data_IF_127588614081
#
_entry.id   IF_127588614081
#
_cell.length_a   1.000
_cell.length_b   1.000
_cell.length_c   1.000
_cell.angle_alpha   90.00
_cell.angle_beta   90.00
_cell.angle_gamma   90.00
#
_symmetry.space_group_name_H-M   'P 1'
#
loop_
_entity.id
_entity.type
_entity.pdbx_description
1 polymer ?
#
# COMPACT_ATOMS: atom_id res chain seq x y z
N UNK A 1 -22.43 9.74 5.02
CA UNK A 1 -22.79 8.48 6.37
C UNK A 1 -24.38 8.53 6.73
N UNK A 2 -25.31 9.78 6.36
CA UNK A 2 -26.52 9.06 6.79
C UNK A 2 -26.67 8.62 5.74
N UNK A 3 -26.64 8.70 4.30
CA UNK A 3 -27.04 8.40 3.02
C UNK A 3 -27.31 6.56 3.13
N UNK A 4 -25.33 6.15 3.82
CA UNK A 4 -25.36 4.59 3.95
C UNK A 4 -25.91 4.06 4.50
N UNK A 5 -26.04 4.86 6.21
CA UNK A 5 -27.21 4.31 7.17
C UNK A 5 -28.45 4.10 6.69
N UNK A 6 -29.25 4.99 6.10
CA UNK A 6 -30.57 4.88 5.18
C UNK A 6 -30.45 3.58 4.54
N UNK A 7 -29.83 3.30 3.76
CA UNK A 7 -29.60 2.25 2.96
C UNK A 7 -29.53 0.99 3.52
N UNK A 8 -28.87 0.99 4.74
CA UNK A 8 -28.66 -0.49 5.46
C UNK A 8 -29.58 -0.40 6.38
N UNK A 9 -30.83 0.29 6.74
CA UNK A 9 -31.88 -0.07 7.52
C UNK A 9 -33.02 -1.05 6.92
N UNK A 10 -33.15 -2.32 8.01
CA UNK A 10 -33.67 -3.40 7.32
C UNK A 10 -32.72 -4.48 6.53
N UNK A 11 -31.59 -3.99 5.93
CA UNK A 11 -30.74 -5.32 5.86
C UNK A 11 -30.11 -5.91 6.77
N UNK A 12 -29.74 -7.30 6.64
CA UNK A 12 -29.33 -8.27 7.67
C UNK A 12 -27.64 -8.21 7.29
N UNK A 13 -27.49 -7.86 5.77
CA UNK A 13 -26.07 -7.81 5.65
C UNK A 13 -25.62 -6.73 4.69
N UNK A 14 -24.11 -6.44 4.42
CA UNK A 14 -23.90 -5.24 3.62
C UNK A 14 -22.08 -5.69 2.98
N UNK A 15 -22.42 -5.59 1.62
CA UNK A 15 -20.99 -5.31 1.05
C UNK A 15 -20.55 -4.04 0.69
N UNK A 16 -19.57 -3.79 1.19
CA UNK A 16 -18.54 -2.48 0.90
C UNK A 16 -17.54 -2.45 0.23
N UNK A 17 -16.75 -1.42 0.01
CA UNK A 17 -15.95 -0.45 -0.21
C UNK A 17 -14.88 -0.24 0.99
N UNK A 18 -13.64 -0.03 1.18
CA UNK A 18 -12.91 0.52 1.67
C UNK A 18 -12.88 2.05 2.29
N UNK A 19 -13.71 2.76 1.60
CA UNK A 19 -14.73 3.82 1.74
C UNK A 19 -15.66 4.07 2.42
N UNK A 20 -16.85 3.01 2.50
CA UNK A 20 -18.07 3.40 3.40
C UNK A 20 -17.28 2.91 5.11
N UNK A 21 -17.89 3.79 5.88
CA UNK A 21 -17.29 3.83 7.03
C UNK A 21 -18.50 3.07 7.73
N UNK A 22 -18.01 2.30 8.45
CA UNK A 22 -19.11 1.68 9.63
C UNK A 22 -18.93 1.93 11.00
N UNK A 23 -19.44 2.98 11.84
CA UNK A 23 -18.99 3.04 12.82
C UNK A 23 -20.57 3.24 13.81
N UNK A 24 -20.40 3.89 15.51
CA UNK A 24 -21.34 3.35 15.86
C UNK A 24 -22.74 4.13 15.72
N UNK A 25 -22.80 5.15 14.95
CA UNK A 25 -23.75 5.90 14.90
C UNK A 25 -24.20 5.15 13.38
N UNK A 26 -24.05 4.75 12.61
CA UNK A 26 -23.93 3.54 11.37
C UNK A 26 -24.86 2.26 12.13
N UNK A 27 -24.46 2.06 12.86
CA UNK A 27 -24.78 0.29 13.61
C UNK A 27 -25.59 1.02 14.78
N UNK A 28 -26.31 2.00 15.27
CA UNK A 28 -27.49 2.52 16.08
C UNK A 28 -29.13 2.66 15.30
N UNK A 29 -28.81 2.98 14.29
CA UNK A 29 -29.85 3.32 13.05
C UNK A 29 -29.83 1.80 12.44
N UNK A 30 -28.89 1.05 12.00
CA UNK A 30 -28.68 -0.73 11.75
C UNK A 30 -29.10 -1.50 12.41
N UNK A 31 -30.41 -1.77 13.40
CA UNK A 31 -30.16 -2.70 14.43
C UNK A 31 -30.68 -4.29 13.40
N UNK A 32 -30.91 -4.64 11.98
CA UNK A 32 -30.83 -5.34 12.05
C UNK A 32 -29.84 -6.24 11.06
N UNK A 33 -28.84 -5.23 11.10
CA UNK A 33 -27.28 -6.05 10.53
C UNK A 33 -26.51 -6.67 11.26
N UNK A 34 -26.46 -8.35 10.40
CA UNK A 34 -25.64 -9.27 11.24
C UNK A 34 -24.07 -9.11 10.66
N UNK A 35 -23.83 -8.49 9.76
CA UNK A 35 -23.16 -9.30 8.68
C UNK A 35 -22.38 -8.07 7.99
N UNK A 36 -20.71 -7.90 7.94
CA UNK A 36 -20.64 -6.16 6.71
C UNK A 36 -19.23 -6.93 6.42
N UNK A 37 -19.15 -7.04 4.53
CA UNK A 37 -18.13 -7.72 3.84
C UNK A 37 -17.59 -6.51 3.32
N UNK A 38 -16.32 -6.32 3.83
CA UNK A 38 -15.34 -5.50 2.33
C UNK A 38 -15.04 -5.85 1.63
N UNK A 39 -14.66 -5.01 0.30
CA UNK A 39 -13.70 -5.45 -0.12
C UNK A 39 -12.82 -4.34 -0.73
N UNK A 40 -11.97 -5.05 0.62
CA UNK A 40 -10.95 -4.20 0.74
C UNK A 40 -9.89 -5.23 1.68
N UNK A 41 -8.31 -4.88 1.51
CA UNK A 41 -7.44 -5.65 2.45
C UNK A 41 -7.72 -4.44 3.91
N UNK A 42 -7.71 -3.45 3.78
CA UNK A 42 -7.32 -2.53 4.80
C UNK A 42 -8.97 -2.46 5.25
N UNK A 43 -9.09 -2.08 6.82
CA UNK A 43 -10.44 -2.13 7.18
C UNK A 43 -10.44 -0.84 8.64
N UNK A 44 -9.76 0.38 8.21
CA UNK A 44 -9.48 1.26 8.98
C UNK A 44 -11.52 2.13 8.74
N UNK A 45 -11.54 1.73 8.28
CA UNK A 45 -13.45 2.03 7.82
C UNK A 45 -14.31 1.39 8.94
N UNK A 46 -14.03 0.49 9.01
CA UNK A 46 -14.68 -0.65 10.46
C UNK A 46 -14.55 0.36 11.84
N UNK A 47 -15.63 0.72 12.54
CA UNK A 47 -15.11 0.57 14.07
C UNK A 47 -15.17 -0.85 14.87
N UNK A 48 -14.52 -1.64 14.76
CA UNK A 48 -14.52 -3.11 15.56
C UNK A 48 -15.23 -2.92 16.86
N UNK A 49 -15.07 -2.06 17.95
CA UNK A 49 -15.23 -1.98 18.89
C UNK A 49 -17.07 -1.73 18.71
N UNK A 50 -17.11 -0.63 18.42
CA UNK A 50 -18.82 -0.45 17.91
C UNK A 50 -19.65 -1.81 17.57
N UNK A 51 -18.92 -2.26 16.33
CA UNK A 51 -19.62 -3.67 15.82
C UNK A 51 -19.51 -4.98 16.55
N UNK A 52 -18.59 -5.22 17.05
CA UNK A 52 -18.69 -6.03 18.36
C UNK A 52 -19.76 -5.89 19.55
N UNK A 53 -19.71 -4.53 19.94
CA UNK A 53 -20.83 -4.20 21.19
C UNK A 53 -21.72 -4.45 20.62
N UNK A 54 -22.30 -4.03 18.98
CA UNK A 54 -23.69 -4.45 18.28
C UNK A 54 -23.74 -6.18 17.52
N UNK A 55 -22.92 -6.84 18.29
CA UNK A 55 -22.83 -8.13 17.22
C UNK A 55 -23.37 -8.41 16.03
N UNK A 56 -22.47 -7.70 15.43
CA UNK A 56 -22.35 -7.07 13.45
C UNK A 56 -20.82 -8.03 13.28
N UNK A 57 -20.79 -9.05 12.64
CA UNK A 57 -19.66 -9.79 11.83
C UNK A 57 -19.26 -9.03 10.68
N UNK A 58 -18.08 -8.75 10.98
CA UNK A 58 -16.82 -8.27 9.78
C UNK A 58 -15.80 -9.03 9.10
N UNK A 59 -15.51 -8.81 7.80
CA UNK A 59 -14.76 -9.71 7.26
C UNK A 59 -14.19 -8.87 5.94
N UNK A 60 -12.60 -8.93 5.57
CA UNK A 60 -12.42 -8.09 4.82
C UNK A 60 -11.29 -9.05 3.81
N UNK A 61 -10.43 -9.07 2.94
CA UNK A 61 -10.26 -9.83 1.67
C UNK A 61 -8.58 -9.68 2.12
N UNK A 62 -7.98 -10.15 2.82
CA UNK A 62 -6.79 -10.04 2.68
C UNK A 62 -5.79 -11.21 1.69
N UNK A 63 -4.29 -11.04 1.36
CA UNK A 63 -3.41 -11.37 0.47
C UNK A 63 -4.06 -11.35 -1.22
N UNK A 64 -5.53 -11.18 -1.31
CA UNK A 64 -5.92 -11.14 -2.58
C UNK A 64 -5.38 -10.47 -3.87
N UNK A 65 -4.71 -9.11 -3.14
CA UNK A 65 -3.77 -8.00 -4.32
C UNK A 65 -2.27 -7.47 -3.75
N UNK A 66 -2.11 -8.52 -2.98
CA UNK A 66 -0.40 -8.65 -2.61
C UNK A 66 0.96 -8.00 -3.27
N UNK A 67 0.59 -9.10 -4.55
CA UNK A 67 1.66 -8.87 -5.67
C UNK A 67 1.11 -8.07 -6.83
N UNK A 68 0.03 -7.82 -6.95
CA UNK A 68 -0.55 -6.71 -7.81
C UNK A 68 -0.06 -5.27 -7.67
N UNK A 69 0.03 -5.15 -6.26
CA UNK A 69 0.07 -3.74 -5.61
C UNK A 69 1.25 -3.66 -5.57
N UNK A 70 2.30 -4.22 -5.26
CA UNK A 70 3.55 -4.74 -4.82
C UNK A 70 4.14 -4.06 -6.45
N UNK A 71 3.89 -5.07 -7.63
CA UNK A 71 4.04 -4.69 -8.85
C UNK A 71 3.78 -3.24 -9.14
N UNK A 72 2.51 -2.55 -9.23
CA UNK A 72 2.45 -1.56 -9.59
C UNK A 72 3.32 -0.56 -8.47
N UNK A 73 3.38 -0.57 -7.03
CA UNK A 73 4.15 0.01 -5.70
C UNK A 73 5.83 0.49 -6.57
N UNK A 74 6.48 -0.38 -7.57
CA UNK A 74 7.53 -1.14 -7.50
C UNK A 74 7.48 -0.70 -9.11
N UNK A 75 6.65 -0.69 -10.08
CA UNK A 75 6.49 0.38 -11.39
C UNK A 75 6.39 1.85 -11.17
N UNK A 76 5.56 2.49 -10.27
CA UNK A 76 5.66 3.52 -9.84
C UNK A 76 7.07 3.89 -9.66
N UNK A 77 8.05 3.38 -8.65
CA UNK A 77 8.98 3.69 -8.08
C UNK A 77 10.35 3.95 -9.65
N UNK A 78 10.43 2.49 -10.09
CA UNK A 78 10.97 2.57 -11.29
C UNK A 78 10.47 3.82 -12.48
N UNK A 79 9.35 3.89 -12.58
CA UNK A 79 8.91 5.60 -13.84
C UNK A 79 9.60 6.09 -13.37
N UNK A 80 9.61 6.47 -11.26
CA UNK A 80 9.71 7.91 -10.88
C UNK A 80 10.99 8.07 -11.01
N UNK A 81 11.78 7.02 -10.30
CA UNK A 81 13.65 7.20 -10.44
C UNK A 81 14.49 7.46 -12.52
N UNK A 82 13.57 6.95 -13.45
CA UNK A 82 13.79 6.76 -14.69
C UNK A 82 12.93 7.98 -15.37
N UNK A 83 12.34 8.42 -14.91
CA UNK A 83 11.38 10.02 -15.12
C UNK A 83 10.68 9.47 -16.56
N UNK A 84 10.06 8.57 -16.10
CA UNK A 84 8.77 7.83 -17.71
C UNK A 84 8.11 8.58 -18.03
N UNK A 85 7.55 9.04 -16.85
CA UNK A 85 6.25 9.96 -16.93
C UNK A 85 6.54 11.48 -17.92
N UNK A 86 7.65 11.75 -17.33
CA UNK A 86 8.26 13.35 -17.47
C UNK A 86 8.80 12.97 -19.04
N UNK A 87 9.17 12.07 -19.55
CA UNK A 87 9.93 11.70 -20.78
C UNK A 87 9.00 11.25 -22.02
N UNK A 88 7.87 10.81 -21.07
CA UNK A 88 6.68 10.28 -22.05
C UNK A 88 6.03 11.82 -22.66
N UNK A 89 5.62 12.64 -21.48
CA UNK A 89 5.25 13.93 -22.07
C UNK A 89 6.00 14.89 -22.80
N UNK A 90 7.04 15.21 -22.77
CA UNK A 90 8.56 15.69 -23.43
C UNK A 90 8.24 14.92 -24.71
N UNK A 91 8.50 13.93 -24.88
CA UNK A 91 7.95 13.27 -26.07
C UNK A 91 6.98 13.95 -27.15
N UNK A 92 5.59 13.36 -26.14
CA UNK A 92 4.34 13.97 -27.09
C UNK A 92 4.59 15.55 -27.28
N UNK A 93 4.74 16.48 -26.41
CA UNK A 93 5.10 17.30 -26.60
C UNK A 93 5.87 17.93 -28.17
N UNK A 94 6.39 16.61 -28.65
CA UNK A 94 7.75 17.13 -29.64
C UNK A 94 8.72 18.09 -29.98
N UNK A 95 9.44 17.98 -28.01
CA UNK A 95 10.51 18.47 -27.89
C UNK A 95 11.49 17.63 -27.98
N UNK A 96 11.47 16.42 -28.28
CA UNK A 96 12.85 15.00 -28.57
C UNK A 96 13.27 15.47 -30.14
N UNK A 97 14.05 15.65 -30.52
CA UNK A 97 14.46 15.78 -32.07
C UNK A 97 15.39 14.70 -32.46
N UNK A 98 16.75 14.65 -31.28
CA UNK A 98 17.48 13.49 -31.17
C UNK A 98 18.06 13.32 -29.69
N UNK A 99 19.00 12.16 -29.96
CA UNK A 99 19.50 11.29 -29.11
C UNK A 99 20.29 12.32 -28.28
N UNK A 100 20.13 12.80 -26.90
CA UNK A 100 21.41 14.26 -26.25
C UNK A 100 21.04 13.30 -24.97
N UNK A 101 22.56 13.58 -24.64
CA UNK A 101 23.46 12.53 -23.33
C UNK A 101 23.50 13.29 -22.27
N UNK A 102 23.03 14.46 -22.21
CA UNK A 102 22.17 15.19 -20.81
C UNK A 102 20.69 15.35 -20.67
N UNK A 103 19.83 14.86 -22.14
CA UNK A 103 18.80 15.08 -21.95
C UNK A 103 17.80 13.47 -20.74
N UNK A 104 16.82 14.43 -20.01
CA UNK A 104 16.60 13.40 -19.77
C UNK A 104 16.88 12.18 -18.57
N UNK A 105 18.15 11.86 -17.98
CA UNK A 105 18.99 11.77 -17.59
C UNK A 105 18.11 11.07 -15.84
N UNK A 106 17.81 10.09 -15.16
CA UNK A 106 17.48 9.48 -14.24
C UNK A 106 18.29 9.24 -13.09
N UNK A 107 18.02 8.48 -12.38
CA UNK A 107 18.73 7.59 -11.02
C UNK A 107 18.92 6.51 -10.86
N UNK A 108 20.14 5.61 -11.22
CA UNK A 108 19.86 4.10 -10.93
C UNK A 108 19.37 3.76 -9.62
N UNK A 109 18.37 2.28 -10.07
CA UNK A 109 18.31 1.36 -8.77
C UNK A 109 18.65 0.17 -8.73
N UNK A 110 19.09 -0.04 -9.75
CA UNK A 110 19.97 -1.06 -9.92
C UNK A 110 21.27 -0.91 -8.50
N UNK A 111 21.50 -2.02 -7.66
CA UNK A 111 23.00 -1.98 -6.35
C UNK A 111 22.23 -0.56 -5.04
N UNK A 112 21.04 0.28 -5.64
CA UNK A 112 20.68 1.45 -4.58
C UNK A 112 20.16 0.95 -3.23
N UNK A 113 20.00 1.64 -2.61
CA UNK A 113 18.93 1.38 -1.21
C UNK A 113 17.81 1.28 -1.37
N UNK A 114 17.00 0.57 -1.38
CA UNK A 114 15.66 0.62 -1.10
C UNK A 114 15.18 0.39 0.19
N UNK A 115 14.42 1.43 1.10
CA UNK A 115 14.18 1.74 2.09
C UNK A 115 11.95 1.57 2.03
N UNK A 116 11.96 0.95 2.76
CA UNK A 116 10.60 0.53 2.64
C UNK A 116 10.16 0.80 4.66
N UNK A 117 8.58 1.81 4.55
CA UNK A 117 8.01 2.25 5.63
C UNK A 117 7.24 1.48 5.45
N UNK A 118 6.95 0.42 6.10
CA UNK A 118 5.65 -0.21 6.45
C UNK A 118 6.14 -1.97 5.57
N UNK A 119 6.72 -2.76 6.95
CA UNK A 119 7.09 -4.08 5.76
C UNK A 119 5.83 -4.95 6.17
N UNK A 120 4.69 -4.65 5.91
CA UNK A 120 3.50 -5.65 6.06
C UNK A 120 4.17 -6.64 4.54
N UNK A 121 2.99 -7.24 4.76
CA UNK A 121 2.55 -8.42 3.28
C UNK A 121 3.14 -7.71 1.53
N UNK A 122 2.38 -6.49 1.40
CA UNK A 122 2.74 -5.37 0.59
C UNK A 122 4.46 -4.91 0.35
N UNK A 123 4.54 -4.62 1.73
CA UNK A 123 6.23 -3.92 1.83
C UNK A 123 7.17 -5.46 1.72
N UNK A 124 6.87 -6.46 1.98
CA UNK A 124 7.82 -7.48 1.68
C UNK A 124 7.82 -8.25 0.09
N UNK A 125 6.52 -8.14 -0.32
CA UNK A 125 6.38 -8.67 -2.22
C UNK A 125 7.33 -7.20 -2.93
N UNK A 126 7.45 -5.96 -2.12
CA UNK A 126 8.28 -4.75 -2.96
C UNK A 126 9.27 -5.45 -2.22
N UNK A 127 9.95 -5.99 -1.28
CA UNK A 127 11.59 -5.88 -1.52
C UNK A 127 11.92 -7.35 -1.92
N UNK A 128 10.96 -8.47 -2.18
CA UNK A 128 11.89 -9.43 -3.08
C UNK A 128 11.79 -9.00 -4.22
N UNK A 129 10.97 -8.02 -4.64
CA UNK A 129 11.38 -7.01 -6.31
C UNK A 129 12.45 -6.43 -6.35
N UNK A 130 12.67 -5.62 -5.25
CA UNK A 130 14.26 -4.87 -5.17
C UNK A 130 15.51 -5.95 -5.21
N UNK A 131 15.24 -6.71 -4.70
CA UNK A 131 16.33 -7.91 -4.82
C UNK A 131 16.53 -8.58 -6.34
N UNK A 132 16.19 -8.48 -6.90
CA UNK A 132 16.09 -8.65 -8.59
C UNK A 132 16.97 -7.71 -9.36
N UNK A 133 16.92 -6.35 -8.67
CA UNK A 133 18.05 -5.19 -8.86
C UNK A 133 19.10 -5.17 -7.76
N UNK A 134 19.34 -6.29 -7.39
CA UNK A 134 20.53 -6.10 -6.49
C UNK A 134 20.37 -4.82 -5.52
N UNK A 135 19.16 -4.11 -5.10
CA UNK A 135 18.92 -3.14 -4.04
C UNK A 135 19.47 -3.43 -2.70
N UNK A 136 20.40 -2.97 -1.84
CA UNK A 136 20.24 -2.73 -0.38
C UNK A 136 18.74 -2.69 0.04
N UNK A 137 17.92 -3.76 0.85
CA UNK A 137 16.72 -3.01 1.57
C UNK A 137 16.96 -3.24 2.90
N UNK A 138 16.44 -2.08 3.44
CA UNK A 138 16.30 -1.30 4.67
C UNK A 138 14.75 -1.52 4.55
N UNK A 139 14.27 -1.21 5.81
CA UNK A 139 13.34 -1.10 6.30
C UNK A 139 12.40 -0.24 7.79
N UNK A 140 11.56 0.42 8.23
CA UNK A 140 11.08 1.05 8.81
C UNK A 140 9.36 -0.17 9.77
N UNK A 141 9.57 -0.43 10.85
CA UNK A 141 7.92 -0.81 11.03
C UNK A 141 8.01 -0.42 12.57
N UNK A 142 6.37 -0.17 13.17
CA UNK A 142 6.36 -0.26 14.65
C UNK A 142 6.73 -1.39 15.49
N UNK A 143 6.64 -2.52 14.75
CA UNK A 143 7.49 -3.82 15.09
C UNK A 143 8.22 -4.49 14.09
N UNK A 144 9.02 -4.76 14.90
CA UNK A 144 10.45 -5.93 14.20
C UNK A 144 9.82 -6.69 13.10
N UNK A 145 10.36 -7.03 12.16
CA UNK A 145 9.53 -8.93 11.71
C UNK A 145 10.54 -10.17 12.49
N UNK A 146 9.89 -11.02 12.35
CA UNK A 146 10.91 -12.05 12.62
C UNK A 146 12.09 -12.07 11.98
N UNK A 147 13.02 -13.01 12.16
CA UNK A 147 14.30 -12.94 11.97
C UNK A 147 13.95 -14.12 10.64
N UNK A 148 12.97 -14.73 10.30
CA UNK A 148 12.83 -15.63 8.97
C UNK A 148 12.48 -14.53 8.06
N UNK A 149 11.00 -13.49 8.27
CA UNK A 149 10.88 -12.81 7.42
C UNK A 149 11.98 -11.86 6.44
N UNK A 150 13.16 -11.42 7.67
CA UNK A 150 14.20 -10.67 7.46
C UNK A 150 14.69 -11.30 6.44
N UNK A 151 15.55 -12.41 6.66
CA UNK A 151 16.62 -13.47 6.29
C UNK A 151 15.49 -13.80 4.95
N UNK A 152 14.14 -13.59 4.54
CA UNK A 152 13.72 -13.55 2.96
C UNK A 152 13.36 -12.82 2.84
N UNK A 153 13.29 -11.74 2.91
CA UNK A 153 13.61 -10.33 2.18
C UNK A 153 14.97 -10.03 2.04
N UNK A 154 15.66 -10.24 2.73
CA UNK A 154 17.31 -9.94 2.82
C UNK A 154 17.04 -8.28 3.27
N UNK A 155 16.27 -8.24 4.51
CA UNK A 155 15.83 -6.46 5.04
C UNK A 155 16.43 -6.69 6.18
N UNK A 156 16.98 -5.62 6.60
CA UNK A 156 17.49 -4.56 7.73
C UNK A 156 16.71 -4.10 8.32
N UNK A 157 16.13 -4.64 9.37
CA UNK A 157 15.60 -3.52 10.14
C UNK A 157 16.21 -2.22 10.83
N UNK A 158 15.79 -0.86 10.33
CA UNK A 158 16.40 0.57 11.18
C UNK A 158 15.28 1.12 11.85
N UNK A 159 15.80 2.37 12.55
CA UNK A 159 14.95 3.07 13.21
C UNK A 159 14.64 4.32 11.95
N UNK A 160 13.44 5.20 12.32
CA UNK A 160 12.68 5.56 11.12
C UNK A 160 13.73 6.87 10.68
N UNK A 161 14.62 7.74 11.53
CA UNK A 161 15.54 8.70 11.14
C UNK A 161 16.63 8.00 9.80
N UNK A 162 17.10 7.03 10.28
CA UNK A 162 17.56 5.99 10.02
C UNK A 162 17.32 5.82 8.49
N UNK A 163 15.80 4.78 7.88
CA UNK A 163 15.72 4.62 6.83
C UNK A 163 15.18 5.97 5.84
N UNK A 164 15.09 7.20 6.51
CA UNK A 164 14.81 8.60 5.67
C UNK A 164 16.29 9.28 5.33
N UNK A 165 17.78 8.93 5.95
CA UNK A 165 18.45 9.23 6.04
C UNK A 165 19.14 8.40 4.54
N UNK A 166 19.21 6.58 4.83
CA UNK A 166 19.85 6.24 4.02
C UNK A 166 19.47 5.74 2.74
N UNK A 167 17.98 5.58 2.78
CA UNK A 167 17.18 5.22 1.68
C UNK A 167 17.48 6.08 -0.02
N UNK A 168 18.00 6.03 -0.62
CA UNK A 168 17.91 6.09 -1.88
C UNK A 168 16.88 6.37 -2.93
N UNK A 169 16.10 5.18 -2.43
CA UNK A 169 14.39 5.47 -2.73
C UNK A 169 13.92 5.09 -1.73
N UNK A 170 12.89 5.47 -1.75
CA UNK A 170 11.56 4.88 -0.34
C UNK A 170 9.85 4.59 -0.69
N UNK A 171 9.96 3.76 -0.48
CA UNK A 171 8.20 3.17 -0.69
C UNK A 171 7.20 3.11 0.97
N UNK A 172 6.34 3.66 0.68
CA UNK A 172 5.31 3.76 1.87
C UNK A 172 4.20 3.08 1.91
#
# INVERSE_FOLDING_TARGET
QDELAKALVGMDGALVTGSERIDAKTLELTKSLKMVANIAVGYNNFDLKAMSSSRVMASNTPDVLTDTTADLGFALLMATARRVTESEHWLRAGHWKNWDLGGMLGVDLHHSTLGILGMGRIGQAVARRGLGFGMKVIYHNRSRLSPELENECKATYVDKETLLKEADHLVL
#
